data_IF_484564867421
#
_entry.id   IF_484564867421
#
_cell.length_a   1.000
_cell.length_b   1.000
_cell.length_c   1.000
_cell.angle_alpha   90.00
_cell.angle_beta   90.00
_cell.angle_gamma   90.00
#
_symmetry.space_group_name_H-M   'P 1'
#
loop_
_entity.id
_entity.type
_entity.pdbx_description
1 polymer ?
#
# COMPACT_ATOMS: atom_id res chain seq x y z
N UNK A 1 -15.22 5.68 -8.43
CA UNK A 1 -13.99 4.36 -9.04
C UNK A 1 -13.10 5.47 -7.39
N UNK A 2 -12.89 4.08 -6.68
CA UNK A 2 -11.91 4.57 -5.53
C UNK A 2 -10.96 4.49 -5.79
N UNK A 3 -10.17 5.88 -5.85
CA UNK A 3 -8.65 6.28 -5.92
C UNK A 3 -7.80 5.51 -5.39
N UNK A 4 -7.82 4.67 -4.54
CA UNK A 4 -6.98 4.01 -3.49
C UNK A 4 -6.66 3.20 -3.07
N UNK A 5 -7.87 1.95 -3.78
CA UNK A 5 -7.30 0.68 -3.93
C UNK A 5 -7.22 -0.04 -5.34
N UNK A 6 -5.86 -0.47 -5.25
CA UNK A 6 -4.81 -0.66 -6.45
C UNK A 6 -4.71 -2.50 -6.87
N UNK A 7 -6.08 -2.66 -6.24
CA UNK A 7 -6.13 -4.15 -6.37
C UNK A 7 -4.44 -5.16 -6.52
N UNK A 8 -3.64 -5.50 -7.21
CA UNK A 8 -2.52 -6.85 -6.83
C UNK A 8 -2.05 -5.55 -7.49
N UNK A 9 -1.06 -5.47 -6.62
CA UNK A 9 0.16 -4.21 -6.21
C UNK A 9 1.50 -4.77 -5.85
N UNK A 10 2.33 -5.12 -6.47
CA UNK A 10 3.72 -5.17 -5.57
C UNK A 10 4.17 -4.58 -5.03
N UNK A 11 4.96 -5.30 -3.17
CA UNK A 11 5.76 -4.30 -2.74
C UNK A 11 6.59 -2.81 -3.50
N UNK A 12 7.53 -3.49 -4.30
CA UNK A 12 8.09 -2.79 -5.15
C UNK A 12 7.69 -1.53 -5.85
N UNK A 13 6.70 -1.91 -6.39
CA UNK A 13 5.60 -0.77 -7.24
C UNK A 13 4.92 0.08 -6.40
N UNK A 14 4.58 -0.21 -5.34
CA UNK A 14 3.72 0.38 -4.02
C UNK A 14 4.70 1.46 -3.75
N UNK A 15 6.32 0.68 -3.37
CA UNK A 15 7.41 2.10 -2.89
C UNK A 15 7.92 2.96 -4.12
N UNK A 16 7.90 2.66 -5.10
CA UNK A 16 8.23 3.46 -6.48
C UNK A 16 7.28 4.59 -6.59
N UNK A 17 5.83 4.06 -6.31
CA UNK A 17 4.54 5.08 -6.29
C UNK A 17 4.45 5.73 -5.09
N UNK A 18 5.28 5.69 -4.25
CA UNK A 18 4.98 6.32 -2.74
C UNK A 18 6.33 7.25 -2.55
N UNK A 19 7.38 6.91 -2.90
CA UNK A 19 8.36 7.09 -2.16
C UNK A 19 8.64 8.71 -2.73
N UNK A 20 8.76 9.65 -1.83
CA UNK A 20 8.57 11.19 -2.26
C UNK A 20 7.60 11.92 -2.58
N UNK A 21 6.49 10.82 -2.12
CA UNK A 21 5.01 11.73 -2.32
C UNK A 21 5.26 12.61 -0.74
N UNK A 22 4.11 13.27 -0.55
CA UNK A 22 3.26 13.92 0.27
C UNK A 22 3.11 12.87 1.77
N UNK A 23 3.38 13.24 2.84
CA UNK A 23 3.37 12.62 3.91
C UNK A 23 1.97 12.19 3.68
N UNK A 24 1.48 11.36 4.28
CA UNK A 24 -0.03 10.85 4.52
C UNK A 24 -0.21 10.32 2.81
N UNK A 25 0.06 10.29 2.29
CA UNK A 25 -0.15 9.32 0.46
C UNK A 25 -0.04 8.18 0.79
N UNK A 26 -1.06 7.61 0.18
CA UNK A 26 -1.38 5.95 0.16
C UNK A 26 -1.93 5.31 -0.50
N UNK A 27 -2.02 4.03 -0.50
CA UNK A 27 -2.56 3.02 -1.52
C UNK A 27 -3.16 1.92 -0.35
N UNK A 28 -4.27 0.87 -0.93
CA UNK A 28 -4.51 -0.46 -0.31
C UNK A 28 -4.43 -1.14 -1.29
N UNK A 29 -3.63 -2.74 -1.61
CA UNK A 29 -2.95 -3.58 -2.38
C UNK A 29 -3.40 -4.84 -1.97
N UNK A 30 -3.42 -5.96 -2.38
CA UNK A 30 -3.98 -7.00 -2.18
C UNK A 30 -2.47 -7.81 -1.49
N UNK A 31 -2.56 -8.59 -0.29
CA UNK A 31 -1.11 -9.35 0.16
C UNK A 31 -0.87 -10.50 -0.58
N UNK A 32 0.30 -9.92 -0.83
CA UNK A 32 1.01 -11.22 -2.05
C UNK A 32 1.15 -12.53 -1.02
N UNK A 33 0.93 -12.21 0.18
CA UNK A 33 1.51 -13.14 1.30
C UNK A 33 0.41 -14.16 1.68
N UNK A 34 -0.50 -13.50 2.26
CA UNK A 34 -1.99 -13.92 2.49
C UNK A 34 -2.81 -13.49 1.95
N UNK A 35 -3.20 -15.00 1.07
CA UNK A 35 -4.58 -14.34 -0.02
C UNK A 35 -5.55 -14.09 1.09
N UNK A 36 -6.55 -12.76 0.22
CA UNK A 36 -7.52 -12.33 0.96
C UNK A 36 -7.43 -11.03 1.91
N UNK A 37 -6.46 -11.35 2.19
CA UNK A 37 -5.57 -10.07 3.26
C UNK A 37 -5.40 -8.48 2.32
N UNK A 38 -5.30 -7.62 2.51
CA UNK A 38 -4.63 -6.49 1.94
C UNK A 38 -3.42 -6.11 2.92
N UNK A 39 -3.21 -4.71 2.21
CA UNK A 39 -2.15 -4.13 2.76
C UNK A 39 -2.41 -2.99 2.58
N UNK A 40 -2.01 -1.79 3.13
CA UNK A 40 -2.02 -0.10 3.06
C UNK A 40 -0.35 -0.32 3.35
N UNK A 41 -0.55 0.81 2.01
CA UNK A 41 1.00 1.51 1.71
C UNK A 41 1.05 3.06 1.60
N UNK A 42 2.06 3.31 3.00
CA UNK A 42 1.71 5.20 3.22
C UNK A 42 2.68 5.85 2.99
N UNK A 43 3.23 6.55 2.62
CA UNK A 43 4.31 7.65 2.79
C UNK A 43 4.60 8.06 3.45
N UNK A 44 5.44 7.77 4.51
CA UNK A 44 5.45 8.69 5.75
C UNK A 44 7.08 8.86 6.06
N UNK A 45 7.84 10.02 6.22
CA UNK A 45 8.88 10.24 6.86
C UNK A 45 9.89 9.98 6.34
N UNK A 46 10.01 10.50 5.03
CA UNK A 46 10.62 9.93 3.68
C UNK A 46 10.80 8.28 3.53
N UNK A 47 9.76 7.68 4.27
CA UNK A 47 9.67 6.10 3.97
C UNK A 47 8.76 5.78 3.11
N UNK A 48 8.55 4.60 2.91
CA UNK A 48 7.11 4.12 2.57
C UNK A 48 6.65 2.80 3.82
N UNK A 49 6.37 2.86 4.39
CA UNK A 49 5.45 1.96 5.49
C UNK A 49 4.13 0.77 5.29
N UNK A 50 4.57 -0.44 5.30
CA UNK A 50 3.41 -0.86 4.60
C UNK A 50 2.66 -2.20 6.12
N UNK A 51 1.43 -1.92 6.53
CA UNK A 51 0.62 -2.53 6.95
C UNK A 51 -0.14 -3.38 6.53
N UNK A 52 -0.49 -4.43 7.49
CA UNK A 52 -0.93 -5.37 6.78
C UNK A 52 -2.31 -5.34 7.46
N UNK A 53 -3.36 -5.58 6.61
CA UNK A 53 -4.77 -5.52 7.19
C UNK A 53 -5.68 -6.74 6.65
N UNK A 54 -5.56 -7.40 8.52
CA UNK A 54 -6.55 -8.52 8.55
C UNK A 54 -8.22 -8.52 7.81
N UNK A 55 -8.59 -9.21 7.27
CA UNK A 55 -10.02 -9.18 6.45
C UNK A 55 -11.03 -10.52 7.29
N UNK A 56 -10.63 -10.40 8.60
CA UNK A 56 -11.40 -11.45 9.43
C UNK A 56 -12.44 -11.24 9.68
#
# INVERSE_FOLDING_TARGET
RASWYWGRLSRAEAVSLLQGQRHGTFLVRDSGTIPGDFVLSVSESSRVSHYIVNSL
#
